data_IF_843979671345
#
_entry.id   IF_843979671345
#
_cell.length_a   1.000
_cell.length_b   1.000
_cell.length_c   1.000
_cell.angle_alpha   90.00
_cell.angle_beta   90.00
_cell.angle_gamma   90.00
#
_symmetry.space_group_name_H-M   'P 1'
#
loop_
_entity.id
_entity.type
_entity.pdbx_description
1 polymer ?
#
# COMPACT_ATOMS: atom_id res chain seq x y z
N UNK A 1 -30.35 -8.25 -52.04
CA UNK A 1 -29.84 -9.12 -50.73
C UNK A 1 -28.61 -9.34 -50.73
N UNK A 2 -27.94 -9.96 -51.79
CA UNK A 2 -26.31 -10.16 -51.44
C UNK A 2 -25.62 -9.17 -51.15
N UNK A 3 -25.49 -7.92 -51.97
CA UNK A 3 -24.53 -6.91 -51.80
C UNK A 3 -24.92 -6.49 -50.33
N UNK A 4 -25.63 -6.57 -49.48
CA UNK A 4 -26.15 -5.63 -48.57
C UNK A 4 -25.64 -6.46 -47.41
N UNK A 5 -25.64 -7.91 -47.60
CA UNK A 5 -24.95 -8.97 -46.87
C UNK A 5 -23.60 -9.00 -47.00
N UNK A 6 -22.88 -8.57 -47.85
CA UNK A 6 -21.18 -8.25 -48.26
C UNK A 6 -20.97 -7.16 -47.56
N UNK A 7 -21.66 -5.67 -47.26
CA UNK A 7 -21.35 -4.87 -46.85
C UNK A 7 -21.68 -4.72 -44.73
N UNK A 8 -22.98 -5.43 -44.74
CA UNK A 8 -22.69 -5.76 -42.85
C UNK A 8 -21.97 -6.64 -42.78
N UNK A 9 -21.10 -7.36 -43.24
CA UNK A 9 -20.33 -8.44 -43.44
C UNK A 9 -19.19 -7.25 -43.24
N UNK A 10 -18.79 -6.74 -43.97
CA UNK A 10 -17.35 -6.11 -44.01
C UNK A 10 -17.90 -4.69 -42.62
N UNK A 11 -18.70 -4.17 -42.47
CA UNK A 11 -18.79 -3.35 -41.20
C UNK A 11 -18.63 -3.94 -39.92
N UNK A 12 -18.82 -5.71 -39.99
CA UNK A 12 -18.64 -6.05 -38.32
C UNK A 12 -17.11 -6.62 -38.43
N UNK A 13 -16.82 -6.89 -39.65
CA UNK A 13 -15.30 -7.49 -39.21
C UNK A 13 -14.27 -5.98 -39.18
N UNK A 14 -14.56 -4.76 -39.68
CA UNK A 14 -14.41 -3.58 -38.95
C UNK A 14 -14.39 -3.14 -37.82
N UNK A 15 -15.57 -3.30 -37.34
CA UNK A 15 -15.86 -3.25 -35.88
C UNK A 15 -14.70 -3.47 -34.95
N UNK A 16 -15.21 -5.34 -35.21
CA UNK A 16 -14.08 -6.21 -34.45
C UNK A 16 -12.91 -6.05 -34.25
N UNK A 17 -12.01 -5.52 -35.37
CA UNK A 17 -10.60 -5.34 -35.60
C UNK A 17 -10.71 -4.08 -34.51
N UNK A 18 -11.63 -2.64 -34.82
CA UNK A 18 -11.31 -1.66 -34.26
C UNK A 18 -11.37 -2.16 -32.59
N UNK A 19 -12.67 -2.92 -32.06
CA UNK A 19 -12.41 -3.42 -30.61
C UNK A 19 -11.13 -3.95 -30.38
N UNK A 20 -10.63 -4.84 -30.99
CA UNK A 20 -9.64 -5.13 -30.75
C UNK A 20 -8.27 -4.98 -30.67
N UNK A 21 -7.74 -3.39 -31.33
CA UNK A 21 -7.07 -2.58 -31.35
C UNK A 21 -7.28 -1.79 -29.98
N UNK A 22 -8.14 -1.58 -29.47
CA UNK A 22 -8.63 -0.53 -28.69
C UNK A 22 -8.30 -1.69 -27.29
N UNK A 23 -8.75 -2.66 -27.28
CA UNK A 23 -8.26 -3.76 -26.25
C UNK A 23 -6.96 -4.19 -26.01
N UNK A 24 -5.90 -3.67 -26.78
CA UNK A 24 -4.63 -4.43 -26.93
C UNK A 24 -3.76 -2.94 -26.64
N UNK A 25 -4.07 -1.62 -27.10
CA UNK A 25 -3.50 -0.57 -26.53
C UNK A 25 -3.92 -0.08 -25.02
N UNK A 26 -4.10 -1.41 -24.08
CA UNK A 26 -3.72 -0.80 -22.65
C UNK A 26 -2.89 0.56 -22.50
N UNK A 27 -3.09 1.50 -22.04
CA UNK A 27 -2.31 2.80 -22.13
C UNK A 27 -0.88 1.89 -20.83
N UNK A 28 0.10 1.20 -20.81
CA UNK A 28 0.58 0.96 -20.07
C UNK A 28 1.24 2.49 -19.84
N UNK A 29 0.88 3.13 -18.22
CA UNK A 29 1.54 3.94 -17.61
C UNK A 29 2.90 3.19 -17.24
N UNK A 30 3.79 3.92 -18.03
CA UNK A 30 5.60 3.69 -17.90
C UNK A 30 5.69 3.93 -16.19
N UNK A 31 6.25 3.10 -15.39
CA UNK A 31 6.69 3.61 -14.63
C UNK A 31 7.81 4.29 -14.15
N UNK A 32 7.91 5.19 -13.97
CA UNK A 32 9.05 6.14 -14.04
C UNK A 32 9.64 5.64 -12.55
N UNK A 33 11.24 5.32 -12.56
CA UNK A 33 11.90 4.78 -12.29
C UNK A 33 11.40 6.31 -10.21
N UNK A 34 11.21 5.09 -9.39
CA UNK A 34 11.41 5.85 -8.13
C UNK A 34 12.10 6.68 -7.82
N UNK A 35 11.84 8.16 -7.59
CA UNK A 35 13.09 9.20 -6.82
C UNK A 35 13.37 8.94 -5.82
N UNK A 36 14.81 8.19 -5.37
CA UNK A 36 15.40 7.69 -4.26
C UNK A 36 15.69 8.98 -3.75
N UNK A 37 15.49 9.68 -2.67
CA UNK A 37 15.50 10.44 -1.81
C UNK A 37 16.66 9.85 -0.57
N UNK A 38 17.51 10.66 -0.40
CA UNK A 38 18.42 10.56 0.68
C UNK A 38 18.04 10.73 2.06
N UNK A 39 18.17 9.84 2.86
CA UNK A 39 18.05 10.15 4.20
C UNK A 39 18.63 11.56 4.80
N UNK A 40 18.16 12.65 5.44
CA UNK A 40 18.90 13.60 6.27
C UNK A 40 20.05 13.20 7.44
N UNK A 41 19.65 12.09 7.81
CA UNK A 41 21.27 11.83 8.37
C UNK A 41 22.22 11.07 7.84
N UNK A 42 22.96 11.39 7.16
CA UNK A 42 23.90 10.78 6.46
C UNK A 42 24.65 9.12 7.29
N UNK A 43 24.65 9.27 8.41
CA UNK A 43 25.35 8.45 9.60
C UNK A 43 23.78 7.54 9.81
N UNK A 44 22.58 7.06 8.37
CA UNK A 44 21.35 6.29 9.32
C UNK A 44 21.70 4.94 9.31
N UNK A 45 21.54 3.96 10.12
CA UNK A 45 21.85 2.56 10.34
C UNK A 45 20.79 1.83 9.02
N UNK A 46 21.55 0.73 8.77
CA UNK A 46 20.81 0.41 7.26
C UNK A 46 19.55 -0.09 7.23
N UNK A 47 19.03 -0.30 8.32
CA UNK A 47 17.60 -0.85 8.91
C UNK A 47 16.75 0.62 8.56
N UNK A 48 16.82 1.35 9.00
CA UNK A 48 16.64 2.63 8.85
C UNK A 48 16.46 3.16 7.13
N UNK A 49 17.78 2.83 6.40
CA UNK A 49 17.73 3.20 5.23
C UNK A 49 16.69 2.62 4.49
N UNK A 50 16.50 0.86 4.60
CA UNK A 50 15.75 0.10 4.22
C UNK A 50 14.20 -0.03 4.54
N UNK A 51 13.82 0.33 5.81
CA UNK A 51 12.28 0.72 5.80
C UNK A 51 12.16 2.24 5.26
N UNK A 52 12.97 3.53 4.84
CA UNK A 52 12.73 4.15 4.47
C UNK A 52 12.39 4.07 3.04
N UNK A 53 13.26 3.51 1.78
CA UNK A 53 13.28 2.44 0.95
C UNK A 53 11.92 2.23 0.71
N UNK A 54 11.76 1.24 1.51
CA UNK A 54 10.15 0.11 1.36
C UNK A 54 9.12 1.58 1.47
N UNK A 55 9.25 2.13 2.47
CA UNK A 55 7.85 3.66 2.51
C UNK A 55 7.89 3.87 1.14
N UNK A 56 9.50 4.82 0.57
CA UNK A 56 9.12 4.84 -1.10
C UNK A 56 8.85 4.39 -1.56
N UNK A 57 8.49 3.11 -1.70
CA UNK A 57 8.27 1.74 -2.80
C UNK A 57 6.87 1.63 -2.79
N UNK A 58 5.86 2.10 -1.78
CA UNK A 58 4.36 2.18 -1.39
C UNK A 58 4.35 3.23 -2.24
N UNK A 59 4.60 4.34 -1.52
CA UNK A 59 4.24 5.55 -1.87
C UNK A 59 3.63 6.17 -2.91
N UNK A 60 2.15 6.19 -3.21
CA UNK A 60 1.19 6.57 -4.21
C UNK A 60 0.98 5.19 -4.77
N UNK A 61 1.39 4.20 -4.60
CA UNK A 61 0.73 2.47 -5.09
C UNK A 61 -0.17 2.08 -3.97
N UNK A 62 0.08 2.01 -2.38
CA UNK A 62 -0.76 1.67 -1.59
C UNK A 62 -0.64 2.17 -0.35
N UNK A 63 -1.53 2.07 0.28
CA UNK A 63 -1.92 2.68 1.96
C UNK A 63 -1.40 1.32 2.87
N UNK A 64 -0.27 2.12 3.77
CA UNK A 64 -0.04 1.16 5.22
C UNK A 64 -1.19 1.72 5.96
N UNK A 65 -1.64 -0.19 6.87
CA UNK A 65 -2.49 0.20 7.46
C UNK A 65 -2.04 0.74 8.83
N UNK A 66 -2.23 1.85 10.12
CA UNK A 66 -1.71 2.12 11.37
C UNK A 66 -2.63 2.32 12.29
N UNK A 67 -2.51 2.64 13.25
CA UNK A 67 -2.52 2.62 14.58
C UNK A 67 -2.44 2.81 15.75
N UNK A 68 -2.62 3.72 16.57
CA UNK A 68 -2.09 4.20 17.75
C UNK A 68 -2.36 3.18 19.11
N UNK A 69 -0.87 2.81 19.65
CA UNK A 69 -1.67 1.59 21.04
C UNK A 69 -2.71 2.89 21.94
N UNK A 70 -3.56 1.95 23.01
CA UNK A 70 -3.79 2.62 24.19
C UNK A 70 -3.02 1.84 25.57
N UNK A 71 -2.57 2.46 25.95
CA UNK A 71 -1.87 2.05 27.05
C UNK A 71 -2.55 2.05 28.41
N UNK A 72 -3.69 2.52 28.47
CA UNK A 72 -4.78 3.03 30.01
C UNK A 72 -5.96 1.99 29.87
N UNK A 73 -5.96 1.30 28.44
CA UNK A 73 -7.23 0.25 29.01
C UNK A 73 -7.03 -0.59 29.92
N UNK A 74 -8.17 -0.77 30.75
CA UNK A 74 -8.20 -1.53 31.92
C UNK A 74 -7.95 -3.41 31.26
N UNK A 75 -8.87 -3.84 30.29
CA UNK A 75 -9.09 -4.82 29.85
C UNK A 75 -8.05 -5.16 28.26
N UNK A 76 -6.54 -5.37 28.55
CA UNK A 76 -5.59 -5.76 27.26
C UNK A 76 -4.60 -4.40 27.41
N UNK A 77 -4.70 -3.53 27.76
CA UNK A 77 -3.45 -2.55 27.93
C UNK A 77 -3.38 -2.10 26.20
N UNK A 78 -1.60 -2.49 26.37
CA UNK A 78 -1.43 -1.86 25.18
C UNK A 78 -1.78 -2.30 23.63
N UNK A 79 -2.02 -3.81 24.15
CA UNK A 79 -2.26 -4.77 23.29
C UNK A 79 -4.24 -4.86 22.63
N UNK A 80 -4.58 -3.36 22.90
CA UNK A 80 -6.02 -3.53 22.85
C UNK A 80 -6.34 -3.59 21.68
N UNK A 81 -6.17 -2.58 21.30
CA UNK A 81 -6.83 -2.55 19.55
C UNK A 81 -5.87 -3.13 18.88
N UNK A 82 -4.51 -3.54 18.86
CA UNK A 82 -3.88 -4.79 18.53
C UNK A 82 -5.05 -6.10 17.92
N UNK A 83 -5.11 -6.65 18.99
CA UNK A 83 -6.31 -7.78 19.67
C UNK A 83 -7.89 -7.65 18.79
N UNK A 84 -8.35 -6.23 19.13
CA UNK A 84 -9.43 -5.78 18.33
C UNK A 84 -9.08 -5.69 16.63
N UNK A 85 -8.42 -5.32 16.34
CA UNK A 85 -7.79 -5.19 14.93
C UNK A 85 -7.89 -6.53 14.33
N UNK A 86 -7.03 -7.49 15.30
CA UNK A 86 -7.43 -8.75 14.38
C UNK A 86 -8.79 -9.94 14.68
N UNK A 87 -9.20 -9.29 15.46
CA UNK A 87 -10.41 -10.12 16.04
C UNK A 87 -11.20 -9.72 14.97
N UNK A 88 -11.50 -8.70 14.27
CA UNK A 88 -12.31 -7.81 13.47
C UNK A 88 -12.22 -8.03 11.92
N UNK A 89 -10.71 -7.88 11.95
CA UNK A 89 -10.42 -8.22 10.29
C UNK A 89 -9.06 -9.40 9.60
N UNK A 90 -8.78 -10.10 11.29
CA UNK A 90 -7.95 -11.11 10.68
C UNK A 90 -6.93 -10.95 10.45
N UNK A 91 -6.58 -9.47 10.53
CA UNK A 91 -5.48 -8.89 10.13
C UNK A 91 -4.63 -7.58 11.45
N UNK A 92 -2.35 -7.57 11.96
CA UNK A 92 -2.59 -6.52 12.08
C UNK A 92 -2.35 -5.42 11.56
N UNK A 93 -2.26 -4.21 12.08
CA UNK A 93 -1.75 -3.18 11.62
C UNK A 93 -0.23 -3.09 10.95
N UNK A 94 0.19 -3.09 9.86
CA UNK A 94 0.98 -2.62 9.45
C UNK A 94 2.27 -1.73 9.77
N UNK A 95 1.71 -0.28 10.85
CA UNK A 95 2.23 0.29 11.42
C UNK A 95 1.96 0.51 13.21
N UNK A 96 2.72 0.13 13.89
CA UNK A 96 2.01 0.90 15.74
C UNK A 96 2.44 2.14 15.86
N UNK A 97 1.70 2.87 16.36
CA UNK A 97 1.75 3.80 17.07
C UNK A 97 2.04 3.88 18.66
N UNK A 98 3.16 4.96 19.08
CA UNK A 98 3.57 4.80 20.23
C UNK A 98 4.12 6.34 20.80
N UNK A 99 3.89 6.49 22.48
CA UNK A 99 3.98 7.98 22.53
C UNK A 99 5.02 7.55 24.28
N UNK A 100 6.25 8.56 24.01
CA UNK A 100 6.73 8.53 25.39
C UNK A 100 6.26 9.89 26.31
N UNK A 101 4.68 10.39 26.31
CA UNK A 101 4.43 11.30 27.06
C UNK A 101 4.04 11.05 28.51
N UNK A 102 4.41 9.69 29.15
CA UNK A 102 4.24 9.52 30.34
C UNK A 102 5.45 9.12 31.42
N UNK A 103 6.82 9.10 30.33
CA UNK A 103 8.07 9.16 30.73
C UNK A 103 8.80 7.67 30.73
N UNK A 104 7.85 6.57 30.43
CA UNK A 104 7.90 5.53 30.07
C UNK A 104 8.92 4.73 29.06
N UNK A 105 9.97 5.84 29.61
CA UNK A 105 10.86 5.09 27.85
C UNK A 105 11.24 3.36 27.76
N UNK A 106 11.44 3.23 28.72
CA UNK A 106 12.04 1.56 28.67
C UNK A 106 10.47 0.76 27.99
N UNK A 107 9.44 0.87 28.88
CA UNK A 107 8.10 -0.03 28.30
C UNK A 107 7.95 0.56 26.73
N UNK A 108 7.81 1.41 26.71
CA UNK A 108 7.76 2.04 24.83
C UNK A 108 8.65 1.53 24.10
N UNK A 109 10.22 1.90 24.73
CA UNK A 109 10.94 0.63 23.51
C UNK A 109 11.21 -1.00 24.04
N UNK A 110 10.23 -1.35 24.55
CA UNK A 110 10.01 -2.72 24.67
C UNK A 110 8.87 -2.94 23.68
N UNK A 111 8.14 -2.32 23.86
CA UNK A 111 7.24 -2.39 22.81
C UNK A 111 6.93 -2.20 21.17
N UNK A 112 8.05 -1.36 21.02
CA UNK A 112 8.54 -1.37 19.94
C UNK A 112 9.26 -2.76 19.26
N UNK A 113 9.47 -3.31 20.02
CA UNK A 113 10.47 -4.54 19.59
C UNK A 113 9.34 -5.82 19.24
N UNK A 114 8.23 -5.48 19.55
CA UNK A 114 7.09 -6.89 20.06
C UNK A 114 6.74 -7.15 18.42
#
# INVERSE_FOLDING_TARGET
MKKFAKILFVMLVVCVLACTAVLCFGCGKKEEPLKHYQLSNPNATIEAQRLYDYVWSVSGKKILSGQQESTWMEDGGAEYEMNYLYANTGKYPAIRGLDFIEDDFDGCVARAKA
#
